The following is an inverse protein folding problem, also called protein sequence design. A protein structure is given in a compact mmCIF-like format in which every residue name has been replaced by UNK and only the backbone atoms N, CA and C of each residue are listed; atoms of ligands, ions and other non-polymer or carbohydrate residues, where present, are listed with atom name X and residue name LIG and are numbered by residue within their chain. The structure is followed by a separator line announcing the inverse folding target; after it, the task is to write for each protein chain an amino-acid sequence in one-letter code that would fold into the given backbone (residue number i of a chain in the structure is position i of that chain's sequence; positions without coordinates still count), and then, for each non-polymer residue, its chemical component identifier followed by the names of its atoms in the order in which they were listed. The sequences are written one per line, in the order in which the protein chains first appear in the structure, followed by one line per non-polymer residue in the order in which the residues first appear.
data_IF_110690722008
#
_entry.id   IF_110690722008
#
_cell.length_a   1.000
_cell.length_b   1.000
_cell.length_c   1.000
_cell.angle_alpha   90.00
_cell.angle_beta   90.00
_cell.angle_gamma   90.00
#
_symmetry.space_group_name_H-M   'P 1'
#
loop_
_entity.id
_entity.type
_entity.pdbx_description
1 polymer ?
#
# COMPACT_ATOMS: atom_id res chain seq x y z
N UNK A 1 -3.71 68.57 36.77
CA UNK A 1 -2.64 68.51 35.60
C UNK A 1 -1.41 68.41 35.94
N UNK A 2 -1.18 67.03 34.98
CA UNK A 2 0.04 66.13 35.51
C UNK A 2 1.50 66.89 34.47
N UNK A 3 2.20 67.14 35.04
CA UNK A 3 3.66 67.93 34.57
C UNK A 3 4.40 66.70 34.43
N UNK A 4 4.44 66.15 33.45
CA UNK A 4 5.83 65.02 32.98
C UNK A 4 6.83 66.02 32.55
N UNK A 5 8.06 65.98 33.43
CA UNK A 5 9.39 66.52 33.46
C UNK A 5 9.81 65.99 32.07
N UNK A 6 10.84 66.71 31.40
CA UNK A 6 11.08 66.44 29.83
C UNK A 6 12.29 65.28 30.31
N UNK A 7 12.80 65.02 31.48
CA UNK A 7 13.64 64.16 32.02
C UNK A 7 12.64 62.85 31.97
N UNK A 8 11.40 62.52 32.37
CA UNK A 8 10.64 61.50 32.12
C UNK A 8 10.24 61.28 30.84
N UNK A 9 9.99 62.09 30.13
CA UNK A 9 9.74 61.99 28.51
C UNK A 9 10.99 60.85 28.28
N UNK A 10 12.11 61.52 27.96
CA UNK A 10 13.20 61.02 27.81
C UNK A 10 14.19 59.28 27.71
N UNK A 11 13.33 59.14 29.74
CA UNK A 11 13.63 57.75 29.75
C UNK A 11 12.49 56.74 29.61
N UNK A 12 11.63 57.56 28.86
CA UNK A 12 10.44 56.61 28.44
C UNK A 12 10.44 56.66 27.04
N UNK A 13 11.19 57.38 26.21
CA UNK A 13 11.96 57.04 24.57
C UNK A 13 12.77 56.03 24.50
N UNK A 14 13.84 56.21 25.52
CA UNK A 14 14.85 55.10 25.85
C UNK A 14 14.09 53.64 25.75
N UNK A 15 13.60 53.50 26.81
CA UNK A 15 12.74 52.58 27.05
C UNK A 15 11.93 52.26 25.75
N UNK A 16 11.49 52.59 25.12
CA UNK A 16 10.76 52.56 23.96
C UNK A 16 11.46 51.55 22.86
N UNK A 17 12.86 52.43 22.77
CA UNK A 17 13.74 52.21 21.75
C UNK A 17 14.57 50.97 21.95
N UNK A 18 14.88 50.53 23.64
CA UNK A 18 15.41 49.41 23.93
C UNK A 18 14.12 48.14 23.80
N UNK A 19 13.44 48.16 24.24
CA UNK A 19 11.75 47.63 23.82
C UNK A 19 12.01 47.00 22.43
N UNK A 20 12.18 48.09 21.14
CA UNK A 20 12.26 47.73 19.51
C UNK A 20 13.20 46.99 19.27
N UNK A 21 14.23 47.32 20.26
CA UNK A 21 15.77 47.00 19.87
C UNK A 21 15.71 45.07 20.17
N UNK A 22 15.00 44.87 21.36
CA UNK A 22 14.99 43.33 22.03
C UNK A 22 13.91 42.92 20.99
N UNK A 23 12.20 43.36 20.69
CA UNK A 23 12.22 42.52 19.77
C UNK A 23 12.54 42.22 18.34
N UNK A 24 13.16 43.20 18.03
CA UNK A 24 13.70 42.95 16.53
C UNK A 24 14.57 42.33 16.50
N UNK A 25 15.68 41.50 17.86
CA UNK A 25 16.35 40.94 18.03
C UNK A 25 16.48 39.84 18.34
N UNK A 26 15.04 39.57 18.99
CA UNK A 26 14.21 38.00 18.88
C UNK A 26 13.93 38.00 17.76
N UNK A 27 13.23 38.41 16.79
CA UNK A 27 12.72 38.16 15.64
C UNK A 27 13.69 37.86 14.97
N UNK A 28 14.66 38.07 14.74
CA UNK A 28 15.60 37.34 13.69
C UNK A 28 16.50 36.49 14.43
N UNK A 29 16.66 36.40 15.71
CA UNK A 29 16.87 35.01 16.55
C UNK A 29 15.99 33.79 15.75
N UNK A 30 14.49 34.07 16.10
CA UNK A 30 13.74 33.04 15.70
C UNK A 30 13.67 32.46 13.93
N UNK A 31 13.42 33.70 13.07
CA UNK A 31 14.05 33.91 12.01
C UNK A 31 15.12 32.59 11.59
N UNK A 32 16.64 32.89 11.80
CA UNK A 32 17.63 32.24 11.94
C UNK A 32 17.59 30.81 12.52
N UNK A 33 16.87 30.56 13.55
CA UNK A 33 16.51 29.30 14.13
C UNK A 33 15.20 28.44 13.03
N UNK A 34 14.58 29.07 12.66
CA UNK A 34 14.15 28.90 11.62
C UNK A 34 14.25 28.38 10.08
N UNK A 35 15.34 29.01 9.95
CA UNK A 35 16.20 29.02 8.65
C UNK A 35 16.79 27.35 9.28
N UNK A 36 17.66 27.56 9.83
CA UNK A 36 18.46 26.37 10.40
C UNK A 36 17.63 25.12 10.30
N UNK A 37 16.46 25.20 10.74
CA UNK A 37 15.56 23.66 10.82
C UNK A 37 15.13 23.48 9.59
N UNK A 38 15.45 24.71 8.62
CA UNK A 38 14.85 24.28 7.19
C UNK A 38 16.02 23.81 6.18
N UNK A 39 16.81 24.13 6.66
CA UNK A 39 18.04 24.08 5.98
C UNK A 39 18.69 22.61 5.98
N UNK A 40 18.79 21.82 7.58
CA UNK A 40 19.14 20.78 7.99
C UNK A 40 18.51 19.58 8.00
N UNK A 41 17.01 19.48 7.37
CA UNK A 41 15.97 18.85 7.04
C UNK A 41 16.37 17.91 5.95
N UNK A 42 17.44 16.84 5.55
CA UNK A 42 17.41 16.22 4.62
C UNK A 42 15.80 15.18 4.56
N UNK A 43 15.15 15.64 4.93
CA UNK A 43 13.73 14.77 4.58
C UNK A 43 13.56 14.92 3.43
N UNK A 44 13.51 15.71 2.13
CA UNK A 44 13.30 15.93 0.73
C UNK A 44 14.09 15.31 -0.21
N UNK A 45 15.39 14.19 0.06
CA UNK A 45 15.56 13.94 -0.77
C UNK A 45 16.11 12.58 -0.55
N UNK A 46 15.54 11.44 0.12
CA UNK A 46 15.94 10.13 0.51
C UNK A 46 14.72 9.28 -0.59
N UNK A 47 15.77 9.73 -1.86
CA UNK A 47 15.22 8.51 -2.71
C UNK A 47 15.62 7.35 -2.34
N UNK A 48 14.67 6.44 -1.56
CA UNK A 48 15.11 5.18 -1.30
C UNK A 48 14.99 4.14 -2.78
N UNK A 49 16.17 4.16 -2.69
CA UNK A 49 16.43 2.99 -3.55
C UNK A 49 16.04 1.90 -3.33
N UNK A 50 14.88 1.14 -2.29
CA UNK A 50 14.50 0.12 -1.76
C UNK A 50 14.85 -0.84 -3.29
N UNK A 51 15.52 -1.42 -3.22
CA UNK A 51 15.95 -2.68 -3.78
C UNK A 51 15.28 -3.71 -3.45
N UNK A 52 14.24 -4.31 -3.80
CA UNK A 52 13.45 -5.42 -4.25
C UNK A 52 14.53 -6.61 -3.61
N UNK A 53 14.02 -7.09 -2.44
CA UNK A 53 14.90 -8.11 -2.30
C UNK A 53 14.05 -9.54 -1.87
N UNK A 54 12.95 -9.40 -1.72
CA UNK A 54 11.94 -10.64 -1.47
C UNK A 54 10.61 -10.38 -1.85
N UNK A 55 10.53 -11.05 -3.09
CA UNK A 55 9.31 -11.38 -3.22
C UNK A 55 8.11 -12.04 -2.97
N UNK A 56 6.83 -12.10 -2.44
CA UNK A 56 5.99 -13.26 -2.72
C UNK A 56 5.38 -13.43 -3.70
N UNK A 57 4.88 -14.65 -4.20
CA UNK A 57 4.52 -14.90 -5.11
C UNK A 57 2.89 -15.50 -4.75
N UNK A 58 1.67 -14.93 -5.18
CA UNK A 58 0.54 -15.65 -4.41
C UNK A 58 -0.41 -16.14 -5.15
N UNK A 59 -0.17 -17.84 -5.46
CA UNK A 59 -1.53 -18.30 -6.56
C UNK A 59 -2.92 -18.76 -5.94
N UNK A 60 -3.12 -17.57 -6.65
CA UNK A 60 -4.72 -17.52 -6.00
C UNK A 60 -5.47 -19.07 -5.65
N UNK A 61 -6.63 -19.09 -4.73
CA UNK A 61 -7.48 -20.58 -4.46
C UNK A 61 -6.38 -21.50 -4.28
N UNK A 62 -6.78 -22.73 -4.39
CA UNK A 62 -6.15 -23.83 -4.17
C UNK A 62 -6.70 -25.28 -3.15
N UNK A 63 -6.56 -26.18 -3.81
CA UNK A 63 -6.66 -27.84 -2.81
C UNK A 63 -8.69 -27.64 -2.68
N UNK A 64 -9.51 -27.43 -1.60
CA UNK A 64 -10.95 -27.24 -1.84
C UNK A 64 -11.61 -25.58 -2.41
N UNK A 65 -10.72 -24.73 -2.54
CA UNK A 65 -11.30 -23.63 -3.30
C UNK A 65 -10.62 -23.46 -4.94
N UNK A 66 -11.97 -23.95 -5.87
CA UNK A 66 -11.18 -23.93 -6.93
C UNK A 66 -11.07 -22.74 -7.92
N UNK A 67 -11.69 -21.84 -7.45
CA UNK A 67 -11.72 -20.57 -7.77
C UNK A 67 -13.10 -20.91 -9.04
N UNK A 68 -12.80 -19.53 -10.13
CA UNK A 68 -13.68 -19.60 -11.15
C UNK A 68 -13.27 -20.97 -12.72
N UNK A 69 -14.79 -21.58 -12.80
CA UNK A 69 -14.32 -22.53 -14.00
C UNK A 69 -14.17 -21.54 -15.17
N UNK A 70 -13.44 -21.99 -15.93
CA UNK A 70 -12.88 -21.56 -17.11
C UNK A 70 -13.87 -22.14 -18.31
N UNK A 71 -14.48 -20.99 -19.10
CA UNK A 71 -15.47 -21.20 -19.85
C UNK A 71 -15.45 -22.21 -21.32
N UNK A 72 -16.27 -22.76 -22.03
CA UNK A 72 -16.57 -23.29 -22.52
C UNK A 72 -14.97 -24.25 -23.55
N UNK A 73 -14.61 -23.20 -23.74
CA UNK A 73 -12.90 -23.97 -24.39
C UNK A 73 -12.06 -24.34 -23.44
N UNK A 74 -11.90 -23.93 -22.21
CA UNK A 74 -10.34 -24.01 -21.99
C UNK A 74 -11.50 -24.74 -19.89
N UNK A 75 -11.66 -26.22 -19.86
CA UNK A 75 -12.67 -26.93 -18.78
C UNK A 75 -11.62 -27.12 -17.27
N UNK A 76 -10.88 -26.00 -17.60
CA UNK A 76 -9.55 -25.62 -16.21
C UNK A 76 -9.79 -24.97 -14.98
N UNK A 77 -9.96 -25.63 -13.75
CA UNK A 77 -10.52 -24.66 -12.88
C UNK A 77 -9.19 -23.23 -12.99
N UNK A 78 -9.60 -22.29 -12.25
CA UNK A 78 -8.53 -21.07 -12.27
C UNK A 78 -7.20 -21.31 -11.19
N UNK A 79 -7.69 -22.09 -10.16
CA UNK A 79 -6.20 -22.63 -9.23
C UNK A 79 -5.48 -23.09 -9.74
N UNK A 80 -5.38 -23.86 -11.40
CA UNK A 80 -4.49 -24.73 -11.48
C UNK A 80 -3.49 -23.46 -12.53
N UNK A 81 -4.37 -22.40 -13.23
CA UNK A 81 -4.06 -21.46 -14.17
C UNK A 81 -2.74 -20.54 -13.15
N UNK A 82 -3.85 -20.12 -11.86
CA UNK A 82 -3.15 -19.22 -11.03
C UNK A 82 -1.43 -19.92 -10.43
N UNK A 83 -1.75 -21.45 -10.34
CA UNK A 83 -0.29 -21.87 -9.69
C UNK A 83 0.51 -21.51 -11.17
N UNK A 84 0.26 -22.46 -12.44
CA UNK A 84 1.20 -22.25 -13.36
C UNK A 84 1.97 -21.03 -13.83
N UNK A 85 1.20 -20.14 -14.06
CA UNK A 85 1.84 -18.98 -14.33
C UNK A 85 2.31 -18.12 -12.88
N UNK A 86 2.21 -18.21 -12.19
CA UNK A 86 2.86 -18.04 -10.52
C UNK A 86 4.26 -18.76 -10.68
N UNK A 87 3.96 -19.78 -10.65
CA UNK A 87 5.58 -20.69 -11.18
C UNK A 87 6.42 -20.17 -12.20
N UNK A 88 5.85 -20.11 -13.19
CA UNK A 88 6.41 -19.63 -14.54
C UNK A 88 7.12 -18.00 -13.99
N UNK A 89 5.98 -17.55 -13.65
CA UNK A 89 6.74 -16.21 -13.40
C UNK A 89 8.06 -15.51 -12.67
N UNK A 90 7.84 -16.68 -11.18
CA UNK A 90 9.00 -16.68 -10.31
C UNK A 90 10.02 -16.88 -10.97
N UNK A 91 9.75 -18.04 -11.75
CA UNK A 91 10.96 -18.61 -13.08
C UNK A 91 11.67 -17.12 -13.67
N UNK A 92 11.22 -16.76 -14.52
CA UNK A 92 11.57 -15.55 -15.10
C UNK A 92 11.97 -14.36 -14.31
N UNK A 93 11.78 -14.07 -13.06
CA UNK A 93 12.17 -12.93 -11.92
C UNK A 93 13.36 -13.57 -11.73
N UNK A 94 13.65 -14.67 -11.27
CA UNK A 94 14.89 -15.58 -10.89
C UNK A 94 15.82 -15.46 -11.59
N UNK A 95 15.57 -15.75 -12.68
CA UNK A 95 16.50 -15.87 -14.16
C UNK A 95 17.02 -14.47 -14.61
N UNK A 96 16.04 -13.65 -14.44
CA UNK A 96 16.37 -11.92 -14.86
C UNK A 96 17.05 -11.50 -13.93
N UNK A 97 16.60 -11.91 -13.12
CA UNK A 97 17.09 -11.09 -11.15
C UNK A 97 17.50 -12.14 -9.81
N UNK A 98 18.97 -13.02 -10.29
CA UNK A 98 19.26 -13.81 -9.71
C UNK A 98 19.27 -13.85 -8.19
N UNK A 99 19.77 -12.95 -7.79
CA UNK A 99 19.89 -12.16 -6.17
C UNK A 99 18.35 -11.35 -5.50
N UNK A 100 17.19 -11.79 -6.28
CA UNK A 100 15.76 -11.84 -5.46
C UNK A 100 15.53 -12.88 -4.62
N UNK A 101 14.89 -13.16 -3.88
CA UNK A 101 14.26 -14.29 -3.00
C UNK A 101 12.88 -14.52 -3.27
N UNK A 102 12.58 -15.36 -4.13
CA UNK A 102 11.06 -15.54 -4.38
C UNK A 102 10.48 -16.53 -3.81
N UNK A 103 9.51 -16.35 -2.91
CA UNK A 103 8.90 -16.94 -1.82
C UNK A 103 7.43 -17.53 -2.56
N UNK A 104 7.00 -18.86 -2.60
CA UNK A 104 5.51 -18.87 -3.08
C UNK A 104 4.69 -19.35 -1.72
N UNK A 105 3.37 -18.46 -1.92
CA UNK A 105 2.14 -18.89 -0.53
C UNK A 105 2.13 -20.68 -0.73
N UNK A 106 1.79 -20.83 -2.44
CA UNK A 106 1.80 -22.13 -2.66
C UNK A 106 2.39 -22.45 -3.57
N UNK A 107 2.97 -23.59 -3.95
CA UNK A 107 4.05 -24.32 -4.93
C UNK A 107 2.80 -25.62 -5.56
N UNK A 108 1.94 -25.93 -5.00
CA UNK A 108 1.32 -27.02 -4.94
C UNK A 108 -0.17 -27.18 -5.12
N UNK A 109 -1.02 -27.97 -5.37
CA UNK A 109 -2.79 -27.99 -4.96
C UNK A 109 -3.23 -27.89 -3.65
N UNK A 110 -3.03 -26.97 -2.71
CA UNK A 110 -3.14 -26.82 -1.42
C UNK A 110 -3.86 -25.90 -1.18
N UNK A 111 -5.06 -25.84 -0.33
CA UNK A 111 -5.85 -24.84 0.02
C UNK A 111 -5.07 -23.82 1.60
N UNK A 112 -5.18 -23.06 0.98
CA UNK A 112 -4.32 -22.08 2.54
C UNK A 112 -5.57 -20.92 2.42
N UNK A 113 -5.40 -20.46 3.60
CA UNK A 113 -6.46 -19.43 4.64
C UNK A 113 -5.79 -18.14 3.91
N UNK A 114 -6.89 -16.80 3.77
CA UNK A 114 -5.93 -15.58 3.32
C UNK A 114 -5.17 -15.13 4.20
N UNK A 115 -5.83 -14.88 5.85
CA UNK A 115 -4.62 -15.00 6.61
C UNK A 115 -3.25 -15.09 6.62
N UNK A 116 -2.84 -16.73 6.51
CA UNK A 116 -1.54 -17.59 6.06
C UNK A 116 -1.22 -17.03 5.15
N UNK A 117 -1.38 -16.01 3.98
CA UNK A 117 -0.83 -15.89 2.49
C UNK A 117 -0.45 -14.49 3.17
N UNK A 118 -0.95 -13.70 4.01
CA UNK A 118 -0.55 -12.43 4.33
C UNK A 118 0.88 -12.49 5.57
N UNK A 119 0.41 -13.87 6.69
CA UNK A 119 1.44 -13.81 7.35
C UNK A 119 2.90 -14.80 6.89
N UNK A 120 2.87 -15.10 5.83
CA UNK A 120 3.84 -15.55 5.19
C UNK A 120 4.32 -14.57 4.69
N UNK A 121 3.77 -13.58 3.91
CA UNK A 121 4.55 -12.40 3.28
C UNK A 121 5.33 -10.91 4.48
N UNK A 122 4.15 -11.22 5.67
CA UNK A 122 5.25 -10.56 6.49
C UNK A 122 5.88 -11.14 7.57
N UNK A 123 6.13 -12.60 8.17
CA UNK A 123 7.04 -12.91 8.15
C UNK A 123 8.30 -13.34 7.45
N UNK A 124 8.58 -13.32 6.10
CA UNK A 124 9.37 -13.06 5.66
C UNK A 124 9.75 -11.90 5.23
N UNK A 125 9.51 -10.52 5.95
CA UNK A 125 9.45 -9.17 5.56
C UNK A 125 9.67 -8.91 3.96
N UNK A 126 8.62 -9.44 3.14
CA UNK A 126 8.61 -8.98 2.24
C UNK A 126 8.35 -7.64 1.11
N UNK A 127 9.19 -7.28 0.29
CA UNK A 127 8.84 -6.04 -0.25
C UNK A 127 7.89 -6.22 -1.51
N UNK A 128 7.51 -6.91 -1.62
CA UNK A 128 6.39 -7.18 -2.91
C UNK A 128 5.71 -7.87 -2.78
N UNK A 129 4.06 -7.74 -2.65
CA UNK A 129 3.66 -9.64 -2.39
C UNK A 129 2.44 -8.87 -4.21
N UNK A 130 2.39 -10.15 -5.18
CA UNK A 130 1.95 -10.73 -6.03
C UNK A 130 1.05 -11.77 -6.04
N UNK A 131 -0.34 -11.67 -6.07
CA UNK A 131 -0.91 -11.98 -6.29
C UNK A 131 -1.92 -12.89 -7.45
N UNK A 132 -1.86 -13.68 -7.61
CA UNK A 132 -2.26 -14.41 -9.65
C UNK A 132 -3.93 -14.89 -9.50
N UNK A 133 -4.56 -14.37 -10.20
CA UNK A 133 -5.82 -15.04 -10.32
C UNK A 133 -6.52 -14.64 -11.85
N UNK A 134 -7.77 -15.15 -12.10
CA UNK A 134 -8.16 -15.31 -13.72
C UNK A 134 -9.50 -14.43 -12.94
N UNK A 135 -9.99 -13.07 -13.88
CA UNK A 135 -10.76 -12.63 -13.55
C UNK A 135 -12.39 -13.60 -14.44
N UNK A 136 -12.76 -13.38 -13.61
CA UNK A 136 -14.18 -13.93 -14.17
C UNK A 136 -15.39 -13.16 -14.59
N UNK A 137 -15.55 -13.48 -15.86
CA UNK A 137 -16.27 -12.67 -16.78
C UNK A 137 -18.19 -13.56 -17.29
N UNK A 138 -19.14 -12.69 -16.78
CA UNK A 138 -20.47 -13.23 -17.83
C UNK A 138 -20.33 -13.40 -19.18
N UNK A 139 -19.49 -12.33 -19.39
CA UNK A 139 -19.80 -12.21 -21.36
C UNK A 139 -18.25 -13.02 -21.95
N UNK A 140 -18.17 -14.04 -22.38
CA UNK A 140 -16.98 -14.73 -22.57
C UNK A 140 -15.95 -13.93 -23.80
N UNK A 141 -16.22 -12.30 -24.09
CA UNK A 141 -15.57 -11.94 -25.36
C UNK A 141 -14.40 -11.10 -24.44
N UNK A 142 -14.05 -11.02 -23.60
CA UNK A 142 -13.32 -9.66 -22.97
C UNK A 142 -11.71 -11.18 -22.78
N UNK A 143 -10.90 -10.29 -23.02
CA UNK A 143 -9.98 -11.30 -23.46
C UNK A 143 -8.52 -9.96 -22.45
N UNK A 144 -7.52 -10.80 -22.23
CA UNK A 144 -6.29 -9.81 -21.61
C UNK A 144 -5.66 -9.71 -20.25
N UNK A 145 -4.94 -8.93 -19.77
CA UNK A 145 -5.01 -8.86 -18.62
C UNK A 145 -4.53 -7.77 -17.85
N UNK A 146 -4.97 -7.81 -16.10
CA UNK A 146 -5.69 -6.86 -15.72
C UNK A 146 -4.42 -6.57 -14.29
N UNK A 147 -4.51 -5.76 -13.66
CA UNK A 147 -3.86 -5.14 -12.62
C UNK A 147 -4.28 -4.53 -11.74
N UNK A 148 -4.66 -4.96 -10.87
CA UNK A 148 -5.78 -4.34 -9.12
C UNK A 148 -4.89 -3.98 -8.19
N UNK A 149 -4.47 -2.68 -7.61
CA UNK A 149 -3.47 -2.27 -6.46
C UNK A 149 -4.97 -1.62 -5.85
N UNK A 150 -4.50 -2.73 -4.51
CA UNK A 150 -5.19 -2.29 -3.18
C UNK A 150 -4.85 -0.84 -2.67
N UNK A 151 -6.20 0.13 -2.75
CA UNK A 151 -6.02 1.49 -2.08
C UNK A 151 -7.35 1.59 -2.49
N UNK A 152 -7.65 3.41 -1.74
CA UNK A 152 -8.99 3.77 -1.81
C UNK A 152 -9.29 4.38 -3.17
N UNK A 153 -9.52 2.72 -4.33
CA UNK A 153 -10.62 2.63 -5.08
C UNK A 153 -11.82 2.94 -4.89
N UNK A 154 -12.52 4.01 -5.69
CA UNK A 154 -13.71 3.51 -5.39
C UNK A 154 -14.49 3.19 -6.85
N UNK A 155 -13.83 2.87 -7.50
CA UNK A 155 -14.65 2.19 -9.08
C UNK A 155 -14.93 0.96 -8.37
N UNK A 156 -16.29 0.88 -8.82
CA UNK A 156 -16.97 -0.53 -8.58
C UNK A 156 -16.96 -1.66 -8.96
N UNK A 157 -16.20 -1.40 -10.14
CA UNK A 157 -15.08 -2.84 -10.25
C UNK A 157 -14.57 -3.42 -9.95
N UNK A 158 -13.54 -2.95 -9.25
CA UNK A 158 -12.52 -2.75 -8.52
C UNK A 158 -13.03 -3.81 -7.19
N UNK A 159 -13.72 -3.11 -6.66
CA UNK A 159 -14.71 -3.41 -5.39
C UNK A 159 -15.09 -4.82 -5.69
N UNK A 160 -15.65 -5.33 -6.48
CA UNK A 160 -16.91 -6.04 -7.21
C UNK A 160 -15.50 -7.80 -7.66
N UNK A 161 -14.63 -7.40 -8.26
CA UNK A 161 -13.20 -8.18 -7.77
C UNK A 161 -12.84 -8.32 -6.46
N UNK A 162 -12.24 -7.83 -5.60
CA UNK A 162 -12.02 -7.63 -4.23
C UNK A 162 -13.04 -8.62 -3.43
N UNK A 163 -14.32 -8.03 -3.93
CA UNK A 163 -15.29 -9.07 -2.87
C UNK A 163 -15.33 -10.24 -3.46
N UNK A 164 -15.30 -10.58 -4.90
CA UNK A 164 -14.92 -12.45 -5.11
C UNK A 164 -14.00 -12.91 -4.39
N UNK A 165 -12.82 -12.37 -4.71
CA UNK A 165 -11.89 -13.12 -4.20
C UNK A 165 -11.52 -13.37 -3.23
N UNK A 166 -12.06 -12.59 -2.24
CA UNK A 166 -12.09 -12.31 -0.90
C UNK A 166 -12.76 -13.57 -0.15
N UNK A 167 -14.60 -13.70 -1.21
CA UNK A 167 -15.54 -14.52 -0.67
C UNK A 167 -14.66 -16.19 -0.42
N UNK A 168 -13.68 -16.27 -0.68
CA UNK A 168 -12.68 -18.09 0.25
C UNK A 168 -12.55 -17.51 1.53
N UNK A 169 -13.04 -16.71 1.81
CA UNK A 169 -12.92 -16.94 3.69
C UNK A 169 -14.42 -17.05 4.07
N UNK A 170 -15.47 -17.58 3.28
CA UNK A 170 -16.30 -17.98 3.99
C UNK A 170 -16.39 -19.88 4.36
N UNK A 171 -14.54 -20.28 3.50
CA UNK A 171 -14.42 -21.90 3.47
C UNK A 171 -13.89 -22.08 4.51
N UNK A 172 -13.26 -20.75 5.26
CA UNK A 172 -12.41 -20.75 6.56
C UNK A 172 -13.20 -21.47 7.79
N UNK A 173 -12.48 -22.09 8.76
CA UNK A 173 -13.36 -22.41 9.71
C UNK A 173 -13.42 -20.94 10.67
N UNK A 174 -14.11 -20.72 11.63
CA UNK A 174 -13.71 -19.45 12.43
C UNK A 174 -13.74 -18.11 11.48
N UNK A 175 -14.23 -17.55 10.78
CA UNK A 175 -13.56 -16.11 9.59
C UNK A 175 -13.73 -15.52 10.48
N UNK A 176 -15.27 -15.49 11.36
CA UNK A 176 -15.53 -14.02 11.83
C UNK A 176 -14.56 -13.53 12.88
N UNK A 177 -14.35 -14.66 13.35
CA UNK A 177 -13.42 -14.08 14.73
C UNK A 177 -11.52 -14.03 14.16
N UNK A 178 -11.11 -14.61 13.18
CA UNK A 178 -9.83 -14.46 12.62
C UNK A 178 -10.20 -12.69 12.10
N UNK A 179 -11.15 -12.19 11.39
CA UNK A 179 -11.12 -11.01 10.68
C UNK A 179 -12.15 -10.11 11.13
N UNK A 180 -11.90 -10.18 12.63
CA UNK A 180 -12.30 -9.38 13.26
C UNK A 180 -13.87 -8.65 13.06
N UNK A 181 -14.90 -9.79 12.41
CA UNK A 181 -15.98 -9.35 11.81
C UNK A 181 -15.48 -8.84 10.58
N UNK A 182 -14.91 -8.75 9.99
CA UNK A 182 -14.76 -8.45 8.21
C UNK A 182 -15.69 -8.91 7.32
N UNK A 183 -16.98 -8.72 6.80
CA UNK A 183 -17.34 -9.04 5.73
C UNK A 183 -16.91 -9.05 4.19
N UNK A 184 -16.80 -10.01 3.43
CA UNK A 184 -16.15 -9.91 2.44
C UNK A 184 -17.44 -9.26 1.10
N UNK A 185 -18.74 -9.23 1.53
CA UNK A 185 -20.01 -8.89 0.92
C UNK A 185 -20.14 -6.79 1.25
N UNK A 186 -19.55 -6.72 2.61
CA UNK A 186 -19.80 -5.42 2.85
C UNK A 186 -19.03 -4.89 2.15
N UNK A 187 -19.29 -3.39 1.16
CA UNK A 187 -18.53 -2.50 1.32
C UNK A 187 -18.10 -1.37 2.06
N UNK A 188 -18.52 -1.73 3.35
CA UNK A 188 -18.21 -0.38 3.99
C UNK A 188 -16.92 -1.45 4.75
N UNK A 189 -16.83 -2.76 4.79
CA UNK A 189 -15.56 -3.27 5.39
C UNK A 189 -14.60 -3.21 4.40
N UNK A 190 -14.94 -3.05 3.44
CA UNK A 190 -13.26 -2.47 2.21
C UNK A 190 -13.25 -1.26 1.96
N UNK A 191 -13.96 -0.53 2.71
CA UNK A 191 -13.83 1.63 2.77
C UNK A 191 -12.94 1.08 3.74
N UNK A 192 -13.33 0.41 5.08
CA UNK A 192 -12.30 0.60 6.17
C UNK A 192 -11.12 -0.27 6.09
N UNK A 193 -11.11 -0.94 5.61
CA UNK A 193 -10.07 -1.74 4.93
C UNK A 193 -8.77 -1.22 4.46
N UNK A 194 -9.30 -0.16 3.08
CA UNK A 194 -8.22 0.62 2.49
C UNK A 194 -7.99 1.67 2.91
N UNK A 195 -8.46 2.23 3.93
CA UNK A 195 -8.11 3.40 4.94
C UNK A 195 -7.24 2.85 5.22
N UNK A 196 -6.63 2.10 5.65
CA UNK A 196 -5.74 1.31 6.48
C UNK A 196 -4.28 1.11 5.78
N UNK A 197 -4.26 0.69 4.40
CA UNK A 197 -3.31 0.12 3.47
C UNK A 197 -2.93 1.02 2.73
N UNK A 198 -2.96 2.91 3.24
CA UNK A 198 -2.81 3.28 1.96
C UNK A 198 -1.29 3.84 1.81
N UNK A 199 -0.26 3.06 2.92
CA UNK A 199 1.46 3.45 3.18
C UNK A 199 1.80 3.07 1.82
N UNK A 200 1.46 2.17 1.10
CA UNK A 200 2.51 1.73 0.15
C UNK A 200 1.65 1.75 -1.35
N UNK A 201 0.49 2.34 -1.28
CA UNK A 201 -0.42 2.57 -2.53
C UNK A 201 0.47 3.15 -3.92
N UNK A 202 1.21 4.43 -3.77
CA UNK A 202 2.20 5.20 -4.73
C UNK A 202 2.93 4.26 -5.47
N UNK A 203 3.92 3.00 -4.60
CA UNK A 203 4.93 2.15 -4.95
C UNK A 203 4.34 1.09 -5.81
N UNK A 204 3.12 0.98 -5.57
CA UNK A 204 2.02 -0.46 -6.36
C UNK A 204 1.65 0.03 -7.30
N UNK A 205 1.23 1.47 -7.57
CA UNK A 205 0.43 1.84 -8.63
C UNK A 205 1.78 2.28 -9.50
N UNK A 206 2.65 2.57 -9.41
CA UNK A 206 4.47 2.60 -10.25
C UNK A 206 3.97 1.57 -10.79
N UNK A 207 4.66 -0.36 -9.97
CA UNK A 207 4.58 -1.18 -10.83
C UNK A 207 3.56 -1.11 -11.62
N UNK A 208 1.86 -1.32 -11.55
CA UNK A 208 0.89 -1.28 -12.33
C UNK A 208 0.45 -0.64 -13.22
N UNK A 209 1.58 0.73 -13.28
CA UNK A 209 1.21 1.53 -14.44
C UNK A 209 3.00 0.96 -15.37
N UNK A 210 3.69 0.36 -15.08
CA UNK A 210 5.00 -0.53 -16.10
C UNK A 210 4.16 -1.59 -16.42
N UNK A 211 4.01 -2.21 -15.97
CA UNK A 211 2.89 -3.57 -16.14
C UNK A 211 2.11 -3.27 -17.36
N UNK A 212 1.43 -2.28 -17.20
CA UNK A 212 0.22 -1.90 -18.35
C UNK A 212 0.78 -1.42 -19.74
N UNK A 213 2.01 -1.04 -19.94
CA UNK A 213 3.26 -0.41 -20.81
C UNK A 213 3.33 -1.84 -21.73
N UNK A 214 3.67 -3.05 -21.06
CA UNK A 214 3.82 -4.27 -21.90
C UNK A 214 3.34 -4.99 -22.62
#
# INVERSE_FOLDING_TARGET
MLYLSYTSLKCLSNLINLYHLLVNNVKLIFFLLFYVFISDNPLLAQSNNTVLKTIVIDPGHGGKDSGTMGTKRFKIYEKHVALAVSLKLGTYIKNAFPNIDIKYTRDTDVFLELNERTELANNVNADLFISIHCDGFTNPNPSGASVFVMGMSKLKANMDVAMRENSAIYMEDNYQQKYDGFDPKSQESYIVFSLMQNTYLHQSLKIAEEVEKE
#
